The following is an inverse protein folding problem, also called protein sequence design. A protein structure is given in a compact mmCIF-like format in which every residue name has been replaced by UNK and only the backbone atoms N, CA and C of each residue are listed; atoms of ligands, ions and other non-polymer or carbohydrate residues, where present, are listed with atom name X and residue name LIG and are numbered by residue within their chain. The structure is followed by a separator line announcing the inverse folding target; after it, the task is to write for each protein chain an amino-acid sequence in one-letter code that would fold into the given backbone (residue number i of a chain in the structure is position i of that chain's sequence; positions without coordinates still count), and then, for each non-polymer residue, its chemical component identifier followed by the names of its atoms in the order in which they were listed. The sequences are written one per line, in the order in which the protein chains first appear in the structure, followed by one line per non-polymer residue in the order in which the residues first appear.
data_IF_571553078344
#
_entry.id   IF_571553078344
#
_cell.length_a   1.000
_cell.length_b   1.000
_cell.length_c   1.000
_cell.angle_alpha   90.00
_cell.angle_beta   90.00
_cell.angle_gamma   90.00
#
_symmetry.space_group_name_H-M   'P 1'
#
loop_
_entity.id
_entity.type
_entity.pdbx_description
1 polymer ?
#
# COMPACT_ATOMS: atom_id res chain seq x y z
N UNK A 1 -19.91 10.60 9.01
CA UNK A 1 -19.77 8.97 8.58
C UNK A 1 -18.53 8.25 8.69
N UNK A 2 -18.21 7.15 9.78
CA UNK A 2 -17.74 6.57 10.40
C UNK A 2 -16.81 5.90 9.54
N UNK A 3 -15.21 5.83 9.56
CA UNK A 3 -14.28 4.97 8.68
C UNK A 3 -14.91 3.79 8.97
N UNK A 4 -15.11 2.74 8.09
CA UNK A 4 -14.76 1.03 8.38
C UNK A 4 -13.81 0.92 9.19
N UNK A 5 -14.35 -0.23 9.94
CA UNK A 5 -13.20 -0.66 10.65
C UNK A 5 -12.07 -2.20 9.86
N UNK A 6 -10.60 -1.64 10.53
CA UNK A 6 -9.67 -2.36 10.19
C UNK A 6 -9.72 -3.96 10.14
N UNK A 7 -9.71 -5.01 9.06
CA UNK A 7 -9.62 -6.05 9.41
C UNK A 7 -8.07 -6.99 9.27
N UNK A 8 -7.43 -5.96 8.35
CA UNK A 8 -5.82 -6.66 8.45
C UNK A 8 -5.05 -5.25 7.55
N UNK A 9 -3.77 -5.31 8.19
CA UNK A 9 -2.98 -4.49 8.18
C UNK A 9 -1.82 -4.95 7.17
N UNK A 10 -1.12 -4.35 6.68
CA UNK A 10 0.25 -4.50 6.10
C UNK A 10 1.23 -3.83 5.84
N UNK A 11 2.78 -3.74 6.65
CA UNK A 11 3.59 -2.36 5.96
C UNK A 11 4.08 -2.84 4.93
N UNK A 12 4.39 -1.99 4.27
CA UNK A 12 5.35 -1.94 2.81
C UNK A 12 6.95 -1.18 3.74
N UNK A 13 7.35 -1.62 2.87
CA UNK A 13 9.10 -1.15 3.32
C UNK A 13 9.56 -1.54 2.21
N UNK A 14 10.92 -0.48 2.01
CA UNK A 14 11.76 -0.49 1.02
C UNK A 14 13.25 -0.86 1.31
N UNK A 15 14.05 -2.04 1.47
CA UNK A 15 14.83 -2.21 2.28
C UNK A 15 14.34 -2.61 3.87
N UNK A 16 14.77 -1.56 4.61
CA UNK A 16 14.13 -1.74 6.14
C UNK A 16 13.68 -0.36 6.46
N UNK A 17 13.51 0.78 5.63
CA UNK A 17 12.52 1.27 5.77
C UNK A 17 10.77 1.10 5.85
N UNK A 18 10.02 1.72 6.71
CA UNK A 18 8.68 1.55 6.97
C UNK A 18 7.85 2.62 5.70
N UNK A 19 7.65 2.53 4.70
CA UNK A 19 6.97 3.34 3.72
C UNK A 19 5.99 3.73 3.83
N UNK A 20 4.85 2.36 4.71
CA UNK A 20 3.62 3.32 4.50
C UNK A 20 2.57 1.67 5.10
N UNK A 21 1.41 1.75 4.67
CA UNK A 21 0.60 0.71 5.53
C UNK A 21 -0.57 1.06 4.48
N UNK A 22 -1.02 -1.05 3.50
CA UNK A 22 -1.85 -0.96 3.64
C UNK A 22 -2.71 -1.78 4.34
N UNK A 23 -3.87 -1.23 4.44
CA UNK A 23 -5.28 -1.61 5.48
C UNK A 23 -6.41 -2.28 4.44
N UNK A 24 -6.58 -3.23 5.09
CA UNK A 24 -7.70 -3.56 4.29
C UNK A 24 -9.43 -3.74 5.48
N UNK A 25 -10.32 -2.95 4.75
CA UNK A 25 -11.57 -2.60 5.62
C UNK A 25 -12.42 -3.26 5.38
N UNK A 26 -13.90 -3.67 6.53
CA UNK A 26 -14.62 -5.06 6.50
C UNK A 26 -15.72 -4.58 5.52
N UNK A 27 -15.57 -3.55 4.41
CA UNK A 27 -16.22 -3.65 3.15
C UNK A 27 -15.65 -3.69 1.92
N UNK A 28 -14.39 -4.66 2.62
CA UNK A 28 -13.45 -5.61 1.21
C UNK A 28 -12.62 -3.91 0.27
N UNK A 29 -12.60 -2.94 1.32
CA UNK A 29 -11.99 -1.50 0.34
C UNK A 29 -10.65 -1.80 0.96
N UNK A 30 -9.47 -1.96 0.05
CA UNK A 30 -7.96 -1.61 0.56
C UNK A 30 -7.84 -0.12 0.30
N UNK A 31 -6.82 0.27 1.30
CA UNK A 31 -6.51 1.62 1.58
C UNK A 31 -4.85 1.87 1.41
N UNK A 32 -4.11 2.39 1.07
CA UNK A 32 -2.48 3.11 0.68
C UNK A 32 -2.03 4.26 1.37
N UNK A 33 -1.53 4.00 2.59
CA UNK A 33 -0.85 5.47 3.02
C UNK A 33 0.59 5.26 3.61
N UNK A 34 1.06 6.68 3.17
CA UNK A 34 2.35 7.07 3.45
C UNK A 34 2.45 7.09 5.12
N UNK A 35 3.79 6.12 5.12
CA UNK A 35 4.37 6.71 6.84
C UNK A 35 4.75 8.32 6.86
N UNK A 36 4.21 9.04 8.03
CA UNK A 36 4.61 10.31 8.56
C UNK A 36 6.26 10.63 7.99
N UNK A 37 6.91 9.90 8.99
CA UNK A 37 8.13 9.40 9.40
C UNK A 37 8.85 9.23 8.11
N UNK A 38 8.60 8.24 6.82
CA UNK A 38 8.70 8.16 5.54
C UNK A 38 9.30 9.47 4.89
N UNK A 39 7.87 10.45 5.35
CA UNK A 39 7.38 11.51 4.17
C UNK A 39 8.39 12.25 4.99
N UNK A 40 9.15 12.12 5.95
CA UNK A 40 10.10 12.90 6.57
C UNK A 40 11.60 13.41 6.40
N UNK A 41 11.91 11.80 5.65
CA UNK A 41 13.17 11.48 5.77
C UNK A 41 13.81 12.08 4.46
N UNK A 42 15.20 12.10 4.28
CA UNK A 42 16.04 13.28 3.31
C UNK A 42 17.40 12.11 3.37
N UNK A 43 17.80 12.03 2.15
CA UNK A 43 17.07 11.94 0.90
C UNK A 43 16.32 10.72 1.57
N UNK A 44 14.67 11.16 0.70
CA UNK A 44 13.61 9.96 0.87
C UNK A 44 13.60 9.05 -0.10
N UNK A 45 13.67 7.50 -0.24
CA UNK A 45 13.42 6.76 -1.06
C UNK A 45 12.40 6.77 -1.84
N UNK A 46 12.44 6.59 -3.17
CA UNK A 46 11.27 6.48 -4.02
C UNK A 46 10.62 5.68 -4.14
N UNK A 47 9.46 5.57 -3.58
CA UNK A 47 8.52 3.96 -3.72
C UNK A 47 8.34 3.97 -5.73
N UNK A 48 7.64 4.84 -6.48
CA UNK A 48 7.34 4.95 -7.46
C UNK A 48 7.02 6.42 -7.65
N UNK A 49 7.01 6.36 -9.08
CA UNK A 49 7.07 7.68 -9.65
C UNK A 49 4.98 8.20 -10.03
N UNK A 50 4.11 7.40 -9.45
CA UNK A 50 2.98 7.50 -9.66
C UNK A 50 2.37 8.25 -8.22
N UNK A 51 3.32 8.06 -7.15
CA UNK A 51 2.83 8.23 -6.00
C UNK A 51 3.40 10.09 -5.84
N UNK A 52 4.47 10.59 -6.64
CA UNK A 52 5.21 11.41 -6.42
C UNK A 52 4.69 12.87 -6.60
N UNK A 53 3.06 12.83 -7.63
CA UNK A 53 2.41 14.06 -7.12
C UNK A 53 1.47 13.91 -6.30
N UNK A 54 0.73 13.18 -5.42
CA UNK A 54 0.54 13.08 -4.05
C UNK A 54 0.50 12.36 -3.31
N UNK A 55 1.73 12.89 -2.66
CA UNK A 55 2.30 11.69 -1.39
C UNK A 55 1.44 11.58 -0.07
N UNK A 56 0.76 12.70 0.12
CA UNK A 56 -0.46 12.72 1.35
C UNK A 56 -1.74 12.37 1.30
N UNK A 57 -2.22 11.95 -0.54
CA UNK A 57 -3.28 11.03 -0.66
C UNK A 57 -3.66 9.77 -0.26
N UNK A 58 -4.79 9.22 0.20
CA UNK A 58 -4.73 7.99 0.48
C UNK A 58 -5.64 6.95 -0.61
N UNK A 59 -4.80 6.56 -1.45
CA UNK A 59 -5.31 5.69 -2.51
C UNK A 59 -5.68 4.55 -2.12
N UNK A 60 -6.90 4.33 -2.32
CA UNK A 60 -8.30 3.14 -2.25
C UNK A 60 -8.83 2.45 -3.50
N UNK A 61 -8.60 1.19 -3.41
CA UNK A 61 -9.33 -0.09 -4.44
C UNK A 61 -10.43 -0.24 -3.39
N UNK A 62 -11.25 -1.13 -4.34
CA UNK A 62 -12.42 -1.82 -4.18
C UNK A 62 -11.88 -3.30 -4.52
N UNK A 63 -12.15 -4.58 -3.80
CA UNK A 63 -11.83 -5.91 -3.59
C UNK A 63 -10.40 -6.76 -4.48
N UNK A 64 -9.74 -5.38 -3.93
CA UNK A 64 -8.01 -5.47 -5.12
C UNK A 64 -7.17 -4.59 -4.57
N UNK A 65 -6.00 -5.25 -4.52
CA UNK A 65 -5.14 -3.78 -4.05
C UNK A 65 -4.91 -2.57 -4.98
N UNK A 66 -4.51 -1.73 -4.63
CA UNK A 66 -4.22 -0.59 -5.62
C UNK A 66 -3.16 -1.09 -7.35
N UNK A 67 -3.52 -0.75 -8.16
CA UNK A 67 -3.04 -1.19 -9.19
C UNK A 67 -1.22 -0.84 -8.87
N UNK A 68 -0.80 -0.33 -8.37
CA UNK A 68 0.88 0.13 -7.94
C UNK A 68 1.18 -1.77 -7.33
N UNK A 69 0.62 -2.08 -6.67
CA UNK A 69 0.57 -3.32 -5.88
C UNK A 69 0.47 -4.47 -6.51
N UNK A 70 -0.77 -4.69 -7.12
CA UNK A 70 -1.27 -5.88 -8.16
C UNK A 70 -0.10 -6.24 -9.47
N UNK A 71 0.73 -5.28 -9.57
CA UNK A 71 1.46 -5.42 -10.35
C UNK A 71 3.23 -5.86 -9.59
N UNK A 72 3.06 -5.63 -8.70
CA UNK A 72 4.04 -6.50 -7.59
C UNK A 72 3.62 -8.09 -7.32
N UNK A 73 2.72 -8.74 -7.59
CA UNK A 73 1.89 -9.91 -7.20
C UNK A 73 2.57 -10.71 -8.45
N UNK A 74 2.88 -11.76 -8.24
CA UNK A 74 3.22 -12.57 -9.51
C UNK A 74 2.20 -13.12 -10.44
N UNK A 75 2.28 -13.17 -11.32
CA UNK A 75 1.15 -13.55 -12.20
C UNK A 75 0.76 -15.40 -11.74
N UNK A 76 -0.54 -15.01 -12.23
CA UNK A 76 -1.46 -16.22 -12.38
C UNK A 76 -0.51 -17.32 -11.79
N UNK A 77 0.46 -18.10 -12.89
CA UNK A 77 0.81 -19.53 -12.74
C UNK A 77 2.13 -19.46 -11.40
N UNK A 78 2.40 -18.24 -10.88
CA UNK A 78 3.37 -18.36 -9.69
C UNK A 78 3.15 -17.98 -8.53
N UNK A 79 1.49 -17.62 -8.74
CA UNK A 79 0.83 -17.77 -7.12
C UNK A 79 0.69 -18.92 -6.66
N UNK A 80 0.37 -20.41 -7.51
CA UNK A 80 0.27 -21.57 -7.06
C UNK A 80 1.13 -22.03 -6.08
N UNK A 81 2.60 -21.87 -6.30
CA UNK A 81 3.47 -21.99 -5.35
C UNK A 81 4.15 -21.13 -4.40
N UNK A 82 2.93 -20.47 -3.46
CA UNK A 82 3.32 -19.33 -2.28
C UNK A 82 1.83 -19.38 -1.41
N UNK A 83 1.62 -20.35 -1.91
CA UNK A 83 -0.33 -20.46 -0.94
C UNK A 83 -0.29 -21.90 0.41
#
# INVERSE_FOLDING_TARGET
MTAPVAVASLGIYLGEDLVGEIVVREDDRTEFSFNSRYLSMHPRPVLGQQFEDDLRSTWRSRMQLPPFFSNLLPEERLRELVA
#
